data_IF_360032078978
#
_entry.id   IF_360032078978
#
_cell.length_a   1.000
_cell.length_b   1.000
_cell.length_c   1.000
_cell.angle_alpha   90.00
_cell.angle_beta   90.00
_cell.angle_gamma   90.00
#
_symmetry.space_group_name_H-M   'P 1'
#
loop_
_entity.id
_entity.type
_entity.pdbx_description
1 polymer ?
#
# COMPACT_ATOMS: atom_id res chain seq x y z
N UNK A 1 -31.93 -1.97 37.09
CA UNK A 1 -30.59 -2.08 36.28
C UNK A 1 -29.88 -0.68 36.35
N UNK A 2 -28.67 -0.28 36.40
CA UNK A 2 -28.12 0.87 37.04
C UNK A 2 -28.06 1.55 35.48
N UNK A 3 -28.76 3.41 35.74
CA UNK A 3 -28.98 3.50 34.38
C UNK A 3 -27.50 4.45 33.73
N UNK A 4 -27.29 3.60 32.28
CA UNK A 4 -25.90 3.97 32.05
C UNK A 4 -25.85 5.44 31.39
N UNK A 5 -25.96 6.44 32.02
CA UNK A 5 -25.95 8.17 31.34
C UNK A 5 -24.75 7.81 30.53
N UNK A 6 -25.09 7.86 29.16
CA UNK A 6 -24.51 7.63 27.76
C UNK A 6 -23.76 8.94 27.64
N UNK A 7 -22.40 9.17 28.00
CA UNK A 7 -21.31 10.31 28.09
C UNK A 7 -22.22 11.22 26.75
N UNK A 8 -22.05 12.51 26.92
CA UNK A 8 -22.23 13.53 25.81
C UNK A 8 -21.65 13.47 24.73
N UNK A 9 -20.14 13.22 24.80
CA UNK A 9 -19.18 12.54 23.40
C UNK A 9 -19.46 11.43 22.90
N UNK A 10 -20.17 10.98 23.90
CA UNK A 10 -20.45 9.35 23.17
C UNK A 10 -21.82 9.78 22.10
N UNK A 11 -23.07 10.58 22.88
CA UNK A 11 -24.23 10.70 22.09
C UNK A 11 -23.86 11.34 20.76
N UNK A 12 -22.46 12.27 21.01
CA UNK A 12 -22.18 12.89 19.56
C UNK A 12 -21.60 12.59 18.42
N UNK A 13 -20.84 11.37 19.48
CA UNK A 13 -20.49 10.36 18.22
C UNK A 13 -20.95 9.67 17.60
N UNK A 14 -22.05 8.82 17.95
CA UNK A 14 -23.10 8.14 17.55
C UNK A 14 -24.00 9.00 16.73
N UNK A 15 -24.32 10.11 16.96
CA UNK A 15 -24.89 11.19 15.90
C UNK A 15 -24.20 11.37 15.06
N UNK A 16 -23.04 11.92 14.66
CA UNK A 16 -21.95 12.06 13.67
C UNK A 16 -22.21 10.72 12.82
N UNK A 17 -21.36 9.61 12.88
CA UNK A 17 -21.58 7.95 12.44
C UNK A 17 -22.76 7.68 11.59
N UNK A 18 -24.42 7.94 12.22
CA UNK A 18 -25.68 7.73 12.08
C UNK A 18 -25.33 9.01 11.06
N UNK A 19 -25.19 10.05 10.78
CA UNK A 19 -25.52 10.95 9.76
C UNK A 19 -24.82 10.45 8.66
N UNK A 20 -23.40 9.69 8.86
CA UNK A 20 -22.72 9.21 8.01
C UNK A 20 -23.29 7.97 7.26
N UNK A 21 -23.57 7.52 7.62
CA UNK A 21 -24.44 5.87 6.92
C UNK A 21 -25.77 6.61 6.62
N UNK A 22 -26.38 7.49 6.86
CA UNK A 22 -27.20 8.46 6.36
C UNK A 22 -27.30 9.52 4.46
N UNK A 23 -26.25 9.43 4.39
CA UNK A 23 -25.35 10.70 3.78
C UNK A 23 -25.25 9.22 2.55
N UNK A 24 -24.33 7.90 3.17
CA UNK A 24 -24.11 6.90 1.25
C UNK A 24 -25.70 6.77 1.05
N UNK A 25 -27.00 6.52 2.18
CA UNK A 25 -28.30 5.95 1.34
C UNK A 25 -28.51 6.83 0.58
N UNK A 26 -28.43 8.29 0.56
CA UNK A 26 -28.86 9.02 -0.47
C UNK A 26 -28.66 8.76 -1.62
N UNK A 27 -29.57 8.81 -2.65
CA UNK A 27 -29.17 8.42 -3.95
C UNK A 27 -28.23 9.07 -4.54
N UNK A 28 -27.90 10.23 -4.76
CA UNK A 28 -26.80 11.62 -4.90
C UNK A 28 -25.22 11.15 -5.07
N UNK A 29 -25.00 10.42 -3.86
CA UNK A 29 -23.91 9.59 -3.35
C UNK A 29 -23.60 8.22 -4.18
N UNK A 30 -24.60 7.29 -4.36
CA UNK A 30 -24.79 6.12 -4.12
C UNK A 30 -24.35 6.19 -5.90
N UNK A 31 -24.87 7.25 -6.77
CA UNK A 31 -23.87 7.65 -8.34
C UNK A 31 -23.38 8.38 -8.83
N UNK A 32 -22.48 8.90 -7.19
CA UNK A 32 -21.38 9.55 -8.08
C UNK A 32 -19.96 9.00 -7.97
N UNK A 33 -19.83 9.50 -9.13
CA UNK A 33 -18.36 9.05 -9.66
C UNK A 33 -17.10 9.40 -8.79
N UNK A 34 -16.56 8.15 -8.50
CA UNK A 34 -15.17 8.81 -7.75
C UNK A 34 -13.84 9.12 -8.55
N UNK A 35 -13.63 10.30 -7.87
CA UNK A 35 -12.56 11.36 -8.35
C UNK A 35 -11.14 11.51 -8.22
N UNK A 36 -11.49 10.99 -6.47
CA UNK A 36 -10.27 11.38 -5.81
C UNK A 36 -9.76 9.76 -4.98
N UNK A 37 -8.25 8.89 -5.36
CA UNK A 37 -8.24 7.87 -4.82
C UNK A 37 -8.03 7.44 -3.45
N UNK A 38 -8.01 8.21 -3.19
CA UNK A 38 -7.56 8.44 -1.19
C UNK A 38 -9.28 8.66 -0.84
N UNK A 39 -10.09 8.23 -1.28
CA UNK A 39 -11.70 9.34 -1.13
C UNK A 39 -12.42 8.19 -1.32
N UNK A 40 -12.17 6.95 -1.44
CA UNK A 40 -12.91 5.95 -1.95
C UNK A 40 -13.28 5.11 -0.88
N UNK A 41 -14.71 4.69 -0.22
CA UNK A 41 -15.32 3.68 0.69
C UNK A 41 -15.50 2.36 -0.64
N UNK A 42 -15.03 0.92 0.07
CA UNK A 42 -15.84 -0.23 -0.59
C UNK A 42 -17.12 -0.61 0.04
N UNK A 43 -18.15 -0.86 -0.65
CA UNK A 43 -18.81 -1.77 0.16
C UNK A 43 -19.42 -2.73 -0.89
N UNK A 44 -19.15 -4.09 -0.44
CA UNK A 44 -19.16 -4.91 -1.54
C UNK A 44 -20.88 -5.73 -1.40
N UNK A 45 -21.23 -6.54 -2.78
CA UNK A 45 -22.36 -6.63 -2.44
C UNK A 45 -23.01 -7.91 -1.42
N UNK A 46 -22.45 -8.56 -1.01
CA UNK A 46 -22.46 -9.51 0.59
C UNK A 46 -23.19 -8.26 1.66
N UNK A 47 -22.52 -7.27 1.78
CA UNK A 47 -23.74 -6.25 2.95
C UNK A 47 -24.68 -6.15 2.87
N UNK A 48 -25.21 -6.27 3.56
CA UNK A 48 -26.84 -5.57 3.68
C UNK A 48 -27.04 -4.09 3.37
N UNK A 49 -26.40 -3.31 3.44
CA UNK A 49 -25.82 -1.68 2.90
C UNK A 49 -25.85 -2.05 1.39
N UNK A 50 -25.39 -3.05 0.82
CA UNK A 50 -25.40 -2.68 -0.58
C UNK A 50 -26.87 -2.38 -1.15
N UNK A 51 -28.06 -3.26 -0.27
CA UNK A 51 -29.59 -2.93 -0.87
C UNK A 51 -29.63 -2.10 -0.63
N UNK A 52 -29.42 -0.72 -0.09
CA UNK A 52 -29.98 0.32 0.41
C UNK A 52 -29.26 1.68 -0.37
N UNK A 53 -28.20 1.14 -0.96
CA UNK A 53 -27.42 1.59 -2.29
C UNK A 53 -27.59 1.37 -3.57
N UNK A 54 -27.78 0.10 -3.76
CA UNK A 54 -28.46 -0.45 -4.68
C UNK A 54 -30.01 0.06 -5.25
N UNK A 55 -29.66 0.79 -6.59
CA UNK A 55 -31.37 1.11 -7.41
C UNK A 55 -32.25 -0.31 -7.65
N UNK A 56 -33.75 0.12 -7.46
CA UNK A 56 -34.39 -1.04 -8.52
C UNK A 56 -34.12 -1.54 -9.68
N UNK A 57 -33.47 -0.55 -10.46
CA UNK A 57 -33.15 -0.32 -12.02
C UNK A 57 -31.34 -0.86 -12.02
N UNK A 58 -30.49 -1.83 -11.66
CA UNK A 58 -30.23 -2.28 -11.99
C UNK A 58 -28.21 -2.03 -12.10
N UNK A 59 -27.70 -1.58 -11.58
CA UNK A 59 -26.21 -2.10 -12.06
C UNK A 59 -25.67 -2.34 -10.66
N UNK A 60 -25.36 -3.81 -10.91
CA UNK A 60 -25.09 -4.55 -9.58
C UNK A 60 -23.69 -4.61 -9.37
N UNK A 61 -22.69 -3.78 -10.17
CA UNK A 61 -21.09 -4.23 -10.25
C UNK A 61 -20.86 -2.49 -9.69
N UNK A 62 -21.33 -1.65 -9.08
CA UNK A 62 -20.53 -0.58 -8.08
C UNK A 62 -20.20 -1.09 -6.75
N UNK A 63 -19.04 -0.95 -6.29
CA UNK A 63 -18.73 -1.48 -5.45
C UNK A 63 -17.84 -0.35 -4.60
N UNK A 64 -17.62 0.89 -5.55
CA UNK A 64 -16.74 2.16 -5.05
C UNK A 64 -17.70 3.05 -4.81
N UNK A 65 -17.74 3.59 -3.53
CA UNK A 65 -18.41 4.85 -3.67
C UNK A 65 -17.56 6.28 -3.04
N UNK A 66 -17.85 7.53 -3.59
CA UNK A 66 -17.17 8.48 -2.99
C UNK A 66 -17.15 8.57 -1.48
N UNK A 67 -16.48 8.99 -0.66
CA UNK A 67 -16.49 10.04 0.84
C UNK A 67 -16.93 10.89 0.66
N UNK A 68 -18.15 11.24 1.63
CA UNK A 68 -18.88 12.34 1.66
C UNK A 68 -17.80 13.55 1.77
N UNK A 69 -17.69 14.58 1.82
CA UNK A 69 -17.12 15.81 2.79
C UNK A 69 -16.81 16.25 3.82
N UNK A 70 -17.65 15.48 4.71
CA UNK A 70 -17.81 15.71 5.85
C UNK A 70 -17.05 14.42 6.53
N UNK A 71 -17.25 13.59 5.49
CA UNK A 71 -16.30 11.99 6.10
C UNK A 71 -15.09 12.36 5.67
N UNK A 72 -14.04 13.55 5.93
CA UNK A 72 -13.31 14.02 5.97
C UNK A 72 -12.69 13.19 6.94
N UNK A 73 -11.82 12.48 7.17
CA UNK A 73 -10.89 11.53 8.42
C UNK A 73 -9.85 13.06 8.87
N UNK A 74 -8.88 12.82 9.25
CA UNK A 74 -8.73 14.25 10.56
C UNK A 74 -8.01 15.71 10.06
N UNK A 75 -8.33 15.70 8.69
CA UNK A 75 -7.96 17.00 7.96
C UNK A 75 -8.75 18.00 8.39
N UNK A 76 -9.87 17.38 8.61
CA UNK A 76 -10.64 18.23 9.01
C UNK A 76 -11.14 18.63 10.49
N UNK A 77 -10.00 17.60 11.09
CA UNK A 77 -9.72 17.52 12.76
C UNK A 77 -8.28 17.77 13.05
N UNK A 78 -7.95 18.43 12.47
CA UNK A 78 -6.43 19.24 12.75
C UNK A 78 -7.22 20.36 14.17
N UNK A 79 -8.19 21.00 13.79
CA UNK A 79 -8.82 22.04 14.58
C UNK A 79 -9.65 20.39 15.81
N UNK A 80 -10.15 19.48 15.61
CA UNK A 80 -10.43 18.06 16.80
C UNK A 80 -9.49 16.84 17.49
N UNK A 81 -8.26 16.79 16.86
CA UNK A 81 -7.08 16.57 17.87
C UNK A 81 -7.34 17.40 19.06
N UNK A 82 -7.66 16.78 20.02
CA UNK A 82 -7.77 17.30 20.89
C UNK A 82 -5.99 17.74 21.90
N UNK A 83 -5.91 18.68 22.05
CA UNK A 83 -4.47 19.72 22.16
C UNK A 83 -3.48 18.42 23.06
N UNK A 84 -4.45 17.96 23.59
CA UNK A 84 -3.66 16.32 24.37
C UNK A 84 -3.06 15.58 23.22
N UNK A 85 -3.47 15.49 22.44
CA UNK A 85 -3.21 14.35 21.54
C UNK A 85 -1.95 15.00 20.41
N UNK A 86 -2.22 16.23 20.46
CA UNK A 86 -0.86 16.91 19.74
C UNK A 86 0.34 17.14 20.90
N UNK A 87 -0.39 17.18 21.55
CA UNK A 87 1.05 17.42 22.59
C UNK A 87 2.01 15.94 22.87
N UNK A 88 1.14 15.14 22.63
CA UNK A 88 1.41 13.44 22.71
C UNK A 88 2.62 13.14 21.58
N UNK A 89 1.80 13.96 20.51
CA UNK A 89 2.88 13.74 19.22
C UNK A 89 4.02 14.54 18.63
N UNK A 90 4.08 16.06 19.79
CA UNK A 90 5.20 16.45 20.29
C UNK A 90 6.26 16.06 21.47
N UNK A 91 5.63 15.29 22.26
CA UNK A 91 6.55 14.46 23.04
C UNK A 91 6.86 13.22 22.31
N UNK A 92 6.38 12.42 21.69
CA UNK A 92 6.85 11.71 20.71
C UNK A 92 8.00 12.09 19.69
N UNK A 93 8.25 12.87 19.61
CA UNK A 93 9.09 13.74 18.14
C UNK A 93 8.06 13.39 16.72
N UNK A 94 7.07 13.12 16.82
CA UNK A 94 6.26 12.90 15.65
C UNK A 94 6.67 13.96 14.46
N UNK A 95 6.43 15.19 14.33
CA UNK A 95 6.72 16.11 13.74
C UNK A 95 8.43 16.39 13.25
N UNK A 96 9.25 15.91 13.96
CA UNK A 96 10.87 16.11 14.21
C UNK A 96 11.43 15.45 12.59
N UNK A 97 11.58 16.03 11.48
CA UNK A 97 13.62 15.59 10.15
C UNK A 97 14.26 15.62 10.65
N UNK A 98 15.04 14.50 10.22
CA UNK A 98 16.56 14.63 10.57
C UNK A 98 16.71 16.55 9.36
N UNK A 99 18.52 16.73 9.47
CA UNK A 99 18.67 18.00 8.49
C UNK A 99 18.66 17.30 7.03
N UNK A 100 18.07 18.40 6.10
CA UNK A 100 17.62 18.36 4.50
C UNK A 100 18.82 17.57 4.11
N UNK A 101 19.54 17.58 4.19
CA UNK A 101 20.70 16.34 3.46
C UNK A 101 20.56 15.13 3.87
N UNK A 102 20.56 14.47 5.10
CA UNK A 102 20.03 13.06 5.22
C UNK A 102 18.74 12.98 4.96
N UNK A 103 17.58 13.81 4.92
CA UNK A 103 16.28 13.27 4.38
C UNK A 103 16.14 13.32 2.63
N UNK A 104 17.32 13.96 2.23
CA UNK A 104 17.22 13.90 0.88
C UNK A 104 18.47 12.58 0.45
N UNK A 105 19.42 11.98 1.10
CA UNK A 105 20.04 10.93 0.96
C UNK A 105 19.25 9.56 1.41
N UNK A 106 18.00 9.58 2.11
CA UNK A 106 17.16 8.56 2.55
C UNK A 106 16.31 8.67 1.11
N UNK A 107 15.42 9.58 0.92
CA UNK A 107 14.66 9.73 0.06
C UNK A 107 15.40 9.15 -1.25
N UNK A 108 16.31 9.65 -1.63
CA UNK A 108 17.44 8.88 -2.99
C UNK A 108 17.41 7.40 -2.61
N UNK A 109 18.10 6.82 -1.74
CA UNK A 109 17.81 5.40 -1.25
C UNK A 109 17.10 4.94 -0.91
N UNK A 110 15.69 5.29 -0.92
CA UNK A 110 14.69 4.32 -0.92
C UNK A 110 14.26 4.55 -2.42
N UNK A 111 14.31 5.50 -3.33
CA UNK A 111 13.51 5.14 -4.65
C UNK A 111 14.29 4.62 -5.57
N UNK A 112 15.60 4.43 -5.17
CA UNK A 112 17.09 3.88 -5.67
C UNK A 112 16.57 1.66 -5.84
N UNK A 113 16.52 1.54 -4.22
CA UNK A 113 16.52 0.37 -3.55
C UNK A 113 15.24 -0.52 -2.80
N UNK A 114 14.52 0.38 -3.29
CA UNK A 114 13.08 -0.41 -2.42
C UNK A 114 11.85 -0.12 -3.19
N UNK A 115 11.84 1.05 -3.73
CA UNK A 115 10.71 1.42 -4.63
C UNK A 115 10.39 0.37 -6.09
N UNK A 116 11.59 -0.11 -6.41
CA UNK A 116 11.51 -1.36 -7.74
C UNK A 116 10.71 -2.35 -7.13
N UNK A 117 11.05 -2.90 -6.14
CA UNK A 117 9.91 -4.21 -5.32
C UNK A 117 8.80 -3.49 -4.60
N UNK A 118 8.47 -2.23 -4.21
CA UNK A 118 7.24 -1.94 -4.00
C UNK A 118 6.81 -0.54 -4.62
N UNK A 119 6.52 -0.65 -6.01
CA UNK A 119 6.39 0.53 -6.65
C UNK A 119 5.04 1.57 -6.41
N UNK A 120 5.03 1.32 -5.27
CA UNK A 120 3.91 2.37 -4.35
C UNK A 120 3.35 3.87 -4.76
N UNK A 121 4.56 4.01 -4.66
CA UNK A 121 4.44 5.74 -5.14
C UNK A 121 4.83 6.56 -6.29
N UNK A 122 4.21 7.44 -6.55
CA UNK A 122 4.34 8.20 -7.97
C UNK A 122 5.51 9.39 -7.84
N UNK A 123 6.94 8.84 -8.43
CA UNK A 123 7.90 9.52 -7.84
C UNK A 123 8.28 11.23 -8.00
N UNK A 124 7.73 10.80 -9.07
CA UNK A 124 7.09 12.75 -9.82
C UNK A 124 6.82 13.65 -9.36
N UNK A 125 4.90 13.08 -8.68
CA UNK A 125 4.23 13.46 -7.63
C UNK A 125 4.63 14.22 -6.38
N UNK A 126 5.81 12.57 -5.62
CA UNK A 126 6.00 12.93 -4.39
C UNK A 126 6.97 13.97 -4.58
N UNK A 127 8.26 14.27 -5.52
CA UNK A 127 9.25 14.99 -5.62
C UNK A 127 9.14 16.30 -5.42
N UNK A 128 8.19 16.78 -6.71
CA UNK A 128 7.90 17.78 -6.75
C UNK A 128 7.17 18.42 -5.66
N UNK A 129 6.61 17.73 -4.60
CA UNK A 129 6.14 18.27 -3.22
C UNK A 129 6.85 18.12 -2.18
N UNK A 130 7.88 17.02 -1.93
CA UNK A 130 9.18 17.35 -1.34
C UNK A 130 9.99 18.27 -1.60
N UNK A 131 9.87 18.82 -2.28
CA UNK A 131 10.69 20.11 -3.12
C UNK A 131 10.07 21.44 -2.42
N UNK A 132 8.87 21.47 -2.16
CA UNK A 132 7.57 22.42 -2.21
C UNK A 132 7.90 22.77 -0.49
N UNK A 133 7.87 23.86 -0.13
CA UNK A 133 7.43 23.36 1.45
C UNK A 133 6.33 24.21 1.58
N UNK A 134 5.55 24.86 0.73
CA UNK A 134 4.18 25.22 0.79
C UNK A 134 3.09 23.93 0.38
N UNK A 135 2.98 22.61 -0.23
CA UNK A 135 2.77 21.70 -0.28
C UNK A 135 3.31 20.71 0.40
N UNK A 136 4.09 20.33 0.72
CA UNK A 136 5.02 19.31 1.59
C UNK A 136 4.14 18.16 1.22
N UNK A 137 5.06 16.78 1.32
CA UNK A 137 4.25 15.28 1.32
C UNK A 137 3.51 15.12 2.51
N UNK A 138 2.97 14.08 2.74
CA UNK A 138 1.94 13.71 4.11
C UNK A 138 3.64 13.54 5.05
N UNK A 139 3.02 13.82 5.85
CA UNK A 139 4.12 13.53 7.25
C UNK A 139 4.28 12.32 7.69
N UNK A 140 3.19 11.63 7.36
CA UNK A 140 3.45 9.91 7.48
C UNK A 140 4.29 9.69 7.19
N UNK A 141 3.93 9.47 5.64
CA UNK A 141 4.26 9.12 4.27
C UNK A 141 5.91 9.12 4.59
N UNK A 142 6.42 10.65 4.38
CA UNK A 142 7.66 10.77 4.71
C UNK A 142 8.26 9.94 5.74
N UNK A 143 7.79 9.98 6.69
CA UNK A 143 8.58 9.33 7.83
C UNK A 143 8.71 7.59 7.86
N UNK A 144 7.23 7.56 6.93
CA UNK A 144 7.67 5.77 6.11
C UNK A 144 8.60 6.02 5.55
N UNK A 145 8.86 6.66 4.45
CA UNK A 145 9.93 7.04 3.18
C UNK A 145 11.29 6.82 4.32
N UNK A 146 11.09 7.41 5.02
CA UNK A 146 12.63 7.30 5.76
C UNK A 146 12.98 6.09 6.67
N UNK A 147 12.09 5.99 7.50
CA UNK A 147 12.23 4.69 7.88
C UNK A 147 12.85 3.35 6.74
N UNK A 148 12.00 3.07 5.71
CA UNK A 148 12.11 2.24 4.67
C UNK A 148 13.79 2.64 4.14
N UNK A 149 13.88 4.47 3.82
CA UNK A 149 15.39 4.60 3.07
C UNK A 149 16.60 4.31 4.22
N UNK A 150 16.01 4.15 5.72
CA UNK A 150 17.63 4.30 6.76
C UNK A 150 17.98 2.70 6.53
N UNK A 151 17.12 1.85 6.18
CA UNK A 151 17.26 -0.07 6.02
C UNK A 151 18.40 -0.11 4.92
N UNK A 152 18.65 0.83 4.08
CA UNK A 152 19.32 0.42 2.54
C UNK A 152 19.98 1.98 2.62
N UNK A 153 20.19 2.86 3.07
CA UNK A 153 20.90 4.23 3.02
C UNK A 153 22.38 3.79 3.73
N UNK A 154 23.57 4.08 3.18
CA UNK A 154 25.25 3.58 3.15
C UNK A 154 25.72 4.79 4.69
N UNK A 155 24.47 6.27 4.64
CA UNK A 155 25.17 7.18 5.99
C UNK A 155 25.70 6.69 7.02
N UNK A 156 26.95 6.96 7.43
CA UNK A 156 27.26 6.81 9.07
C UNK A 156 26.72 7.38 10.05
N UNK A 157 26.17 8.53 9.75
CA UNK A 157 25.16 8.88 10.44
C UNK A 157 24.10 8.26 11.56
N UNK A 158 23.38 7.06 10.22
CA UNK A 158 22.22 6.09 10.82
C UNK A 158 22.92 5.00 11.39
N UNK A 159 23.96 4.76 11.50
CA UNK A 159 24.59 3.85 12.66
C UNK A 159 24.68 3.99 14.31
N UNK A 160 24.63 3.12 14.49
CA UNK A 160 25.11 3.40 16.44
C UNK A 160 26.95 2.52 16.04
N UNK A 161 27.17 2.08 17.19
CA UNK A 161 28.86 2.23 17.67
C UNK A 161 28.97 0.45 17.39
N UNK A 162 28.07 0.01 16.98
CA UNK A 162 27.97 -1.89 15.87
C UNK A 162 27.43 -1.20 14.54
N UNK A 163 27.56 -0.31 13.80
CA UNK A 163 27.22 -0.05 12.52
C UNK A 163 25.58 -0.72 12.40
N UNK A 164 25.24 -0.41 13.00
CA UNK A 164 23.51 -0.78 12.72
C UNK A 164 22.57 0.33 12.75
N UNK A 165 21.65 0.19 11.78
CA UNK A 165 21.00 1.47 11.40
C UNK A 165 19.32 1.10 11.95
N UNK A 166 19.48 0.01 12.91
CA UNK A 166 18.28 -0.13 13.91
C UNK A 166 17.89 0.93 14.91
N UNK A 167 18.64 1.93 15.41
CA UNK A 167 18.21 3.33 16.42
C UNK A 167 17.62 3.66 15.06
N UNK A 168 18.18 3.89 14.00
CA UNK A 168 17.84 5.04 13.34
C UNK A 168 16.27 4.66 12.72
N UNK A 169 16.32 3.51 11.73
CA UNK A 169 14.52 3.09 11.66
C UNK A 169 13.48 3.03 12.36
N UNK A 170 14.22 2.43 14.13
CA UNK A 170 13.18 2.60 14.89
C UNK A 170 12.66 3.94 15.67
N UNK A 171 13.92 4.83 15.15
CA UNK A 171 13.12 6.86 15.19
C UNK A 171 11.88 6.69 14.49
N UNK A 172 12.25 6.51 12.98
CA UNK A 172 11.21 6.92 12.13
C UNK A 172 10.04 5.97 12.14
N UNK A 173 10.00 4.70 12.76
CA UNK A 173 8.94 3.80 13.25
C UNK A 173 8.42 3.99 14.34
N UNK A 174 8.74 4.60 14.95
CA UNK A 174 7.78 5.34 15.73
C UNK A 174 7.13 6.60 16.08
N UNK A 175 7.72 7.56 14.85
CA UNK A 175 7.40 8.79 14.42
C UNK A 175 6.40 8.24 13.71
N UNK A 176 6.22 7.69 12.39
CA UNK A 176 5.17 7.03 11.46
C UNK A 176 3.96 6.06 12.43
N UNK A 177 4.63 5.64 13.50
CA UNK A 177 3.39 5.01 14.27
C UNK A 177 2.41 5.93 14.99
N UNK A 178 3.27 7.01 15.44
CA UNK A 178 2.88 7.60 16.56
C UNK A 178 1.45 8.18 15.62
N UNK A 179 1.83 9.01 14.25
CA UNK A 179 1.12 9.77 13.45
C UNK A 179 -0.05 8.86 12.65
N UNK A 180 0.03 7.75 12.77
CA UNK A 180 -0.92 6.26 12.22
C UNK A 180 -2.23 6.49 13.50
N UNK A 181 -1.40 6.31 14.79
CA UNK A 181 -2.44 5.60 15.89
C UNK A 181 -2.99 6.79 16.13
N UNK A 182 -2.15 8.29 15.88
CA UNK A 182 -3.54 9.68 16.29
C UNK A 182 -4.42 9.89 14.77
N UNK A 183 -4.56 9.20 13.98
CA UNK A 183 -5.44 8.98 12.83
C UNK A 183 -4.60 10.49 12.06
N UNK A 184 -3.27 11.02 11.79
CA UNK A 184 -3.09 12.19 11.13
C UNK A 184 -3.23 12.42 10.13
N UNK A 185 -3.17 11.40 9.36
CA UNK A 185 -3.37 11.50 7.56
C UNK A 185 -4.94 10.50 7.72
N UNK A 186 -5.35 11.21 6.43
CA UNK A 186 -7.06 10.44 6.19
C UNK A 186 -6.66 10.19 4.28
N UNK A 187 -6.15 10.58 3.73
CA UNK A 187 -5.82 9.73 2.48
C UNK A 187 -5.70 8.47 2.14
N UNK A 188 -6.59 7.54 2.10
CA UNK A 188 -6.57 6.10 2.36
C UNK A 188 -4.91 5.45 1.20
N UNK A 189 -5.02 6.04 -0.23
CA UNK A 189 -3.88 5.91 -0.97
C UNK A 189 -2.56 6.06 0.17
N UNK A 190 -2.57 7.04 1.17
CA UNK A 190 -1.00 7.23 1.48
C UNK A 190 -0.85 6.82 2.91
N UNK A 191 -2.41 6.40 3.34
CA UNK A 191 -2.45 5.03 4.36
C UNK A 191 -1.83 4.22 4.13
N UNK A 192 -2.32 3.53 2.93
CA UNK A 192 -1.76 2.50 2.39
C UNK A 192 -0.63 2.10 2.28
N UNK A 193 0.18 3.43 1.12
CA UNK A 193 1.61 3.32 1.33
C UNK A 193 2.56 3.30 2.81
N UNK A 194 2.20 4.14 3.44
CA UNK A 194 2.77 3.84 4.87
C UNK A 194 2.73 2.91 5.18
N UNK A 195 1.56 2.13 5.48
CA UNK A 195 1.47 0.97 6.47
C UNK A 195 2.65 -0.38 5.64
N UNK A 196 2.57 -0.02 4.24
CA UNK A 196 3.56 -0.82 3.28
C UNK A 196 5.24 -0.92 3.80
N UNK A 197 4.96 0.94 4.07
CA UNK A 197 6.73 1.12 4.43
C UNK A 197 6.97 1.15 5.86
N UNK A 198 5.80 0.63 6.96
CA UNK A 198 6.09 0.65 8.46
C UNK A 198 6.58 -1.07 7.88
N UNK A 199 6.56 -1.69 7.37
CA UNK A 199 7.46 -3.19 6.89
C UNK A 199 8.73 -3.44 7.18
N UNK A 200 9.22 -2.49 6.98
CA UNK A 200 11.29 -2.36 7.17
C UNK A 200 11.35 -2.07 8.32
N UNK A 201 10.21 -1.68 9.21
CA UNK A 201 10.59 -2.51 10.65
C UNK A 201 10.61 -3.27 11.74
N UNK A 202 11.45 -4.10 12.22
CA UNK A 202 11.55 -5.21 13.21
C UNK A 202 12.53 -5.65 13.93
N UNK A 203 12.43 -5.24 15.51
CA UNK A 203 13.22 -5.89 16.08
C UNK A 203 14.12 -7.18 16.21
N UNK A 204 13.42 -8.40 15.42
CA UNK A 204 14.19 -9.61 15.41
C UNK A 204 12.74 -10.60 15.18
N UNK A 205 13.41 -12.03 14.53
CA UNK A 205 12.43 -13.03 14.01
C UNK A 205 11.31 -13.53 14.90
N UNK A 206 11.17 -13.33 15.97
CA UNK A 206 10.14 -13.80 17.35
C UNK A 206 8.92 -12.55 17.45
N UNK A 207 9.28 -11.52 17.19
CA UNK A 207 8.39 -10.09 17.20
C UNK A 207 7.26 -10.63 15.89
N UNK A 208 6.22 -10.28 15.99
CA UNK A 208 4.85 -10.61 15.77
C UNK A 208 3.57 -9.45 15.46
N UNK A 209 4.33 -8.62 16.26
CA UNK A 209 3.39 -7.76 16.73
C UNK A 209 3.66 -6.03 15.71
N UNK A 210 4.80 -6.06 15.33
CA UNK A 210 5.20 -5.03 14.47
C UNK A 210 6.58 -5.01 12.89
N UNK A 211 6.19 -6.16 12.58
CA UNK A 211 7.24 -6.92 11.87
C UNK A 211 6.58 -6.73 10.23
N UNK A 212 7.49 -7.33 9.26
CA UNK A 212 6.45 -6.93 8.16
C UNK A 212 5.43 -8.15 7.56
N UNK A 213 5.28 -8.95 8.35
CA UNK A 213 3.89 -9.88 8.33
C UNK A 213 2.98 -9.10 8.65
N UNK A 214 3.10 -8.51 9.89
CA UNK A 214 1.80 -7.66 10.30
C UNK A 214 1.38 -6.49 9.70
N UNK A 215 2.82 -5.80 9.20
CA UNK A 215 1.95 -4.39 8.91
C UNK A 215 1.57 -4.53 7.59
N UNK A 216 2.50 -5.79 6.71
CA UNK A 216 1.83 -6.16 5.19
C UNK A 216 0.07 -6.71 5.58
N UNK A 217 -0.30 -7.33 6.62
CA UNK A 217 -1.80 -7.29 6.76
C UNK A 217 -2.80 -6.11 7.08
N UNK A 218 -1.94 -5.64 7.87
CA UNK A 218 -2.55 -4.57 8.34
C UNK A 218 -3.23 -3.60 7.10
N UNK A 219 -1.99 -3.13 6.04
CA UNK A 219 -1.99 -2.88 4.83
C UNK A 219 -3.13 -3.32 4.09
N UNK A 220 -3.15 -4.68 4.04
CA UNK A 220 -3.96 -5.20 3.10
C UNK A 220 -6.01 -5.02 4.11
N UNK A 221 -5.90 -4.97 5.11
CA UNK A 221 -6.82 -4.79 5.36
C UNK A 221 -7.63 -3.28 5.16
N UNK A 222 -6.85 -2.21 5.50
CA UNK A 222 -7.27 -0.88 5.39
C UNK A 222 -7.40 -0.99 3.19
N UNK A 223 -6.46 -1.80 2.73
CA UNK A 223 -6.70 -1.74 1.16
C UNK A 223 -7.80 -2.07 0.97
N UNK A 224 -8.47 -3.53 1.25
CA UNK A 224 -9.72 -3.75 0.81
C UNK A 224 -10.59 -3.12 1.12
N UNK A 225 -10.55 -2.51 2.93
CA UNK A 225 -11.67 -1.44 3.37
C UNK A 225 -11.54 -0.24 2.49
N UNK A 226 -11.26 -0.25 1.64
CA UNK A 226 -10.49 1.29 0.30
C UNK A 226 -11.49 0.74 -1.25
N UNK A 227 -11.23 -1.02 -0.85
CA UNK A 227 -11.42 -1.49 -2.50
C UNK A 227 -10.43 -1.44 -3.27
N UNK A 228 -9.72 -1.52 -2.99
CA UNK A 228 -8.31 -1.60 -4.04
C UNK A 228 -8.07 -2.86 -4.67
N UNK A 229 -8.77 -4.04 -3.74
CA UNK A 229 -8.75 -5.29 -4.57
C UNK A 229 -9.96 -5.31 -5.79
N UNK A 230 -10.70 -4.24 -5.83
CA UNK A 230 -11.22 -4.24 -7.20
C UNK A 230 -10.88 -3.07 -8.02
N UNK A 231 -11.18 -3.20 -9.38
CA UNK A 231 -10.94 -2.50 -10.56
C UNK A 231 -11.55 -0.91 -10.75
N UNK A 232 -10.56 -0.33 -11.01
CA UNK A 232 -11.16 1.01 -10.90
C UNK A 232 -10.86 1.79 -12.32
N UNK A 233 -10.93 0.81 -13.89
CA UNK A 233 -10.32 0.93 -14.97
C UNK A 233 -11.59 2.06 -15.18
N UNK A 234 -12.62 1.53 -15.43
CA UNK A 234 -13.68 2.15 -15.84
C UNK A 234 -14.33 3.18 -15.07
N UNK A 235 -13.81 4.10 -13.92
CA UNK A 235 -13.89 5.09 -13.04
C UNK A 235 -13.79 6.53 -13.68
N UNK A 236 -13.91 7.41 -13.01
CA UNK A 236 -13.07 9.10 -13.28
C UNK A 236 -12.37 9.44 -12.76
N UNK A 237 -11.13 8.02 -12.20
CA UNK A 237 -9.94 8.66 -11.48
C UNK A 237 -8.97 8.95 -13.02
N UNK A 238 -7.82 9.69 -12.25
CA UNK A 238 -7.07 10.00 -13.35
C UNK A 238 -6.07 8.93 -13.80
N UNK A 239 -5.57 8.49 -15.20
CA UNK A 239 -5.06 7.36 -15.29
C UNK A 239 -3.64 7.46 -14.89
N UNK A 240 -3.24 8.56 -14.11
CA UNK A 240 -1.90 8.31 -12.84
C UNK A 240 -2.34 7.58 -11.89
N UNK A 241 -3.62 7.89 -11.52
CA UNK A 241 -4.02 7.92 -10.02
C UNK A 241 -4.66 6.12 -9.99
N UNK A 242 -5.08 5.80 -11.32
CA UNK A 242 -5.73 4.26 -11.86
C UNK A 242 -4.17 3.58 -11.78
N UNK A 243 -3.13 3.64 -12.48
CA UNK A 243 -1.78 2.83 -12.28
C UNK A 243 -1.36 2.89 -11.16
N UNK A 244 -1.20 3.82 -10.36
CA UNK A 244 -1.29 3.95 -8.89
C UNK A 244 -1.67 2.63 -8.02
N UNK A 245 -3.19 2.54 -7.94
CA UNK A 245 -4.15 1.67 -7.63
C UNK A 245 -3.42 0.43 -7.46
N UNK A 246 -3.19 -0.22 -9.36
CA UNK A 246 -3.00 -1.34 -9.59
C UNK A 246 -1.17 -1.35 -8.94
N UNK A 247 -0.10 -0.37 -9.08
CA UNK A 247 0.77 -1.01 -8.64
C UNK A 247 0.89 -1.11 -6.82
N UNK A 248 -0.22 -0.98 -5.67
CA UNK A 248 -0.68 -0.87 -4.46
C UNK A 248 -1.15 -1.83 -4.39
N UNK A 249 -2.36 -2.73 -5.31
CA UNK A 249 -2.68 -3.73 -5.08
C UNK A 249 -1.80 -5.17 -5.73
N UNK A 250 -0.87 -4.99 -6.36
CA UNK A 250 -0.05 -5.80 -6.65
C UNK A 250 1.19 -5.92 -5.85
N UNK A 251 1.56 -4.71 -5.26
CA UNK A 251 2.51 -4.88 -3.96
C UNK A 251 1.76 -5.54 -2.99
N UNK A 252 0.41 -5.16 -2.77
CA UNK A 252 0.27 -5.85 -1.66
C UNK A 252 0.47 -7.67 -1.91
N UNK A 253 -0.24 -7.81 -2.79
CA UNK A 253 -0.54 -9.18 -3.44
C UNK A 253 0.97 -10.06 -3.15
N UNK A 254 2.49 -9.46 -3.82
CA UNK A 254 3.49 -9.75 -3.71
C UNK A 254 4.21 -10.06 -2.77
N UNK A 255 3.61 -9.00 -1.36
CA UNK A 255 4.23 -9.05 -0.10
C UNK A 255 3.22 -10.14 0.81
N UNK A 256 2.14 -10.75 0.53
CA UNK A 256 1.20 -11.27 1.22
C UNK A 256 1.97 -12.91 0.82
N UNK A 257 2.17 -13.06 -0.33
CA UNK A 257 2.89 -14.44 -0.69
C UNK A 257 4.28 -14.47 -0.13
N UNK A 258 5.29 -13.83 -0.61
CA UNK A 258 6.71 -13.80 -0.41
C UNK A 258 7.10 -13.47 1.21
N UNK A 259 6.48 -13.15 1.87
CA UNK A 259 5.88 -13.33 3.23
C UNK A 259 6.01 -14.00 3.77
N UNK A 260 4.27 -14.98 3.38
CA UNK A 260 4.18 -15.89 3.66
C UNK A 260 4.69 -17.20 3.47
N UNK A 261 5.67 -17.49 2.60
CA UNK A 261 6.88 -18.21 2.07
C UNK A 261 7.71 -17.99 3.68
N UNK A 262 8.12 -16.71 3.28
CA UNK A 262 9.65 -16.71 4.57
C UNK A 262 9.24 -16.83 5.86
N UNK A 263 8.26 -16.88 6.38
CA UNK A 263 7.72 -17.03 7.60
C UNK A 263 7.41 -18.47 7.89
N UNK A 264 6.95 -18.93 6.98
CA UNK A 264 5.70 -20.23 7.25
C UNK A 264 4.43 -19.93 7.57
N UNK A 265 4.11 -18.68 7.05
CA UNK A 265 2.71 -18.70 7.77
C UNK A 265 1.32 -18.59 6.14
N UNK A 266 0.31 -18.91 6.77
CA UNK A 266 -0.84 -18.54 5.63
C UNK A 266 -1.12 -16.96 4.95
N UNK A 267 -1.29 -17.58 3.47
CA UNK A 267 -1.76 -15.92 2.57
C UNK A 267 -2.65 -15.69 3.21
N UNK A 268 -3.29 -14.21 2.66
CA UNK A 268 -4.36 -13.39 3.42
C UNK A 268 -5.37 -13.08 2.25
N UNK A 269 -4.83 -12.77 1.56
CA UNK A 269 -5.36 -12.54 -0.45
C UNK A 269 -6.18 -12.89 -1.16
N UNK A 270 -7.36 -13.94 -0.74
CA UNK A 270 -7.73 -14.48 -1.89
C UNK A 270 -7.76 -13.59 -3.35
N UNK A 271 -7.56 -14.18 -4.24
CA UNK A 271 -7.27 -14.07 -5.54
C UNK A 271 -8.55 -14.18 -6.57
N UNK A 272 -9.49 -14.48 -5.90
CA UNK A 272 -10.98 -14.92 -6.41
C UNK A 272 -11.63 -13.82 -6.04
N UNK A 273 -11.55 -12.87 -4.93
CA UNK A 273 -11.94 -11.51 -4.37
C UNK A 273 -11.60 -10.43 -4.76
N UNK A 274 -11.01 -10.75 -5.94
CA UNK A 274 -10.41 -9.28 -6.45
C UNK A 274 -10.30 -9.53 -8.43
N UNK A 275 -10.64 -8.13 -8.79
CA UNK A 275 -10.50 -7.99 -10.32
C UNK A 275 -10.20 -7.45 -10.95
N UNK A 276 -8.44 -6.63 -10.24
CA UNK A 276 -7.88 -5.74 -10.47
C UNK A 276 -6.93 -6.37 -11.80
N UNK A 277 -7.02 -5.75 -12.82
CA UNK A 277 -5.91 -6.02 -14.00
C UNK A 277 -4.50 -6.30 -13.81
N UNK A 278 -3.71 -7.88 -14.51
CA UNK A 278 -3.02 -7.65 -14.33
C UNK A 278 -1.79 -6.24 -14.67
N UNK A 279 -0.81 -6.00 -13.91
CA UNK A 279 0.06 -5.11 -14.09
C UNK A 279 0.96 -5.05 -15.04
N UNK A 280 0.99 -3.78 -15.95
CA UNK A 280 2.27 -3.75 -17.00
C UNK A 280 2.67 -2.75 -17.31
N UNK A 281 3.81 -2.43 -18.09
CA UNK A 281 4.74 -1.84 -18.37
C UNK A 281 3.99 -0.27 -18.32
N UNK A 282 2.91 0.21 -18.64
CA UNK A 282 2.43 1.06 -18.60
C UNK A 282 2.00 1.62 -17.20
N UNK A 283 1.63 1.14 -16.75
CA UNK A 283 1.36 1.18 -15.09
C UNK A 283 2.77 2.05 -14.43
N UNK A 284 3.70 2.33 -15.02
CA UNK A 284 4.94 2.43 -14.42
C UNK A 284 5.09 4.03 -14.76
N UNK A 285 4.36 4.98 -16.19
CA UNK A 285 4.58 5.75 -16.08
C UNK A 285 3.80 6.81 -15.43
N UNK A 286 4.72 7.62 -14.88
CA UNK A 286 4.23 8.66 -13.52
C UNK A 286 3.50 10.25 -13.89
N UNK A 287 3.40 9.95 -15.07
CA UNK A 287 2.98 11.59 -15.86
C UNK A 287 1.93 12.12 -14.93
N UNK A 288 2.50 13.76 -14.77
CA UNK A 288 0.91 13.80 -14.58
C UNK A 288 -0.17 14.70 -15.52
N UNK A 289 -1.22 14.48 -15.59
CA UNK A 289 -2.49 14.81 -16.58
C UNK A 289 -2.59 16.53 -16.19
N UNK A 290 -2.89 17.29 -17.21
CA UNK A 290 -3.74 18.87 -17.20
C UNK A 290 -4.72 18.58 -16.09
N UNK A 291 -4.21 19.36 -14.79
CA UNK A 291 -5.36 19.98 -13.70
C UNK A 291 -6.01 20.89 -14.16
N UNK A 292 -7.54 21.05 -14.79
CA UNK A 292 -8.22 22.19 -15.28
C UNK A 292 -8.42 22.73 -16.24
N UNK A 293 -9.28 23.85 -16.33
CA UNK A 293 -9.59 24.48 -17.64
C UNK A 293 -8.08 25.63 -17.87
N UNK A 294 -6.92 26.33 -17.10
CA UNK A 294 -6.06 26.52 -17.09
C UNK A 294 -4.98 25.99 -17.40
N UNK A 295 -4.49 25.52 -18.28
CA UNK A 295 -3.53 25.59 -19.37
C UNK A 295 -2.11 25.20 -19.02
N UNK A 296 -2.13 24.30 -17.65
CA UNK A 296 -0.77 23.30 -17.93
C UNK A 296 -0.77 21.80 -18.58
N UNK A 297 -0.04 22.22 -19.68
CA UNK A 297 -0.28 20.87 -20.20
C UNK A 297 0.36 20.10 -19.99
N UNK A 298 -0.20 19.08 -20.13
CA UNK A 298 0.45 17.48 -18.90
C UNK A 298 1.83 17.40 -18.76
N UNK A 299 2.48 17.13 -17.85
CA UNK A 299 3.68 17.55 -17.34
C UNK A 299 4.22 15.92 -17.61
N UNK A 300 5.42 15.65 -18.45
CA UNK A 300 5.88 14.76 -18.48
C UNK A 300 7.09 14.80 -17.31
N UNK A 301 6.67 13.15 -17.11
CA UNK A 301 7.54 12.61 -15.72
C UNK A 301 8.89 13.09 -15.86
N UNK A 302 9.86 13.50 -14.41
CA UNK A 302 10.95 14.06 -14.61
C UNK A 302 11.99 13.04 -14.25
N UNK A 303 10.91 11.39 -13.76
CA UNK A 303 11.97 10.32 -13.21
C UNK A 303 11.45 9.47 -14.33
N UNK A 304 11.88 9.17 -15.57
CA UNK A 304 11.72 7.89 -16.28
C UNK A 304 11.67 6.66 -15.80
N UNK A 305 10.89 5.80 -15.86
CA UNK A 305 10.78 4.32 -15.17
C UNK A 305 11.85 3.73 -15.87
N UNK A 306 12.74 2.84 -15.32
CA UNK A 306 13.97 2.00 -15.57
C UNK A 306 13.18 0.83 -15.76
N UNK A 307 13.67 0.30 -17.14
CA UNK A 307 12.68 -0.77 -17.57
C UNK A 307 13.38 -2.22 -17.21
N UNK A 308 14.42 -2.34 -16.46
CA UNK A 308 14.88 -2.98 -15.61
C UNK A 308 14.21 -3.68 -13.88
N UNK A 309 13.97 -1.82 -13.50
CA UNK A 309 13.15 -2.36 -12.22
C UNK A 309 11.77 -2.75 -12.46
N UNK A 310 11.03 -2.38 -13.71
CA UNK A 310 9.70 -2.56 -14.48
C UNK A 310 9.71 -4.11 -15.01
N UNK A 311 10.51 -4.48 -15.85
CA UNK A 311 10.36 -6.10 -15.97
C UNK A 311 10.73 -7.09 -14.80
N UNK A 312 11.64 -6.25 -13.46
CA UNK A 312 11.79 -7.29 -12.55
C UNK A 312 10.50 -7.26 -11.48
N UNK A 313 9.50 -6.46 -11.27
CA UNK A 313 8.53 -6.39 -10.34
C UNK A 313 7.14 -7.01 -11.50
N UNK A 314 6.93 -6.56 -12.33
CA UNK A 314 5.95 -7.50 -13.58
C UNK A 314 6.16 -9.05 -13.07
N UNK A 315 7.84 -9.89 -13.54
CA UNK A 315 8.50 -11.28 -12.96
C UNK A 315 7.65 -11.35 -11.82
N UNK A 316 7.97 -10.65 -11.01
CA UNK A 316 8.06 -11.13 -9.35
C UNK A 316 6.67 -11.41 -9.23
N UNK A 317 5.61 -10.95 -9.66
CA UNK A 317 4.18 -10.87 -9.57
C UNK A 317 4.09 -12.06 -10.23
N UNK A 318 4.48 -12.86 -11.26
CA UNK A 318 3.91 -13.56 -11.71
C UNK A 318 4.85 -15.16 -10.88
N UNK A 319 5.78 -14.55 -10.48
CA UNK A 319 6.53 -15.99 -9.61
C UNK A 319 5.65 -15.71 -8.17
N UNK A 320 4.81 -14.93 -7.56
CA UNK A 320 4.57 -15.27 -6.43
C UNK A 320 3.26 -15.47 -7.22
N UNK A 321 2.35 -15.35 -7.62
CA UNK A 321 1.20 -16.45 -8.04
C UNK A 321 1.66 -17.92 -8.38
N UNK A 322 2.64 -18.23 -8.82
CA UNK A 322 2.98 -19.76 -8.64
C UNK A 322 3.56 -20.06 -7.08
N UNK A 323 3.85 -19.55 -6.66
CA UNK A 323 3.97 -19.63 -4.95
C UNK A 323 3.05 -19.30 -4.53
N UNK A 324 1.72 -18.59 -4.54
CA UNK A 324 0.34 -18.98 -4.22
C UNK A 324 0.12 -20.37 -4.36
N UNK A 325 0.36 -21.02 -5.60
CA UNK A 325 -0.15 -22.31 -5.59
C UNK A 325 0.48 -23.22 -4.86
N UNK A 326 1.58 -22.93 -5.04
CA UNK A 326 2.67 -24.07 -4.54
C UNK A 326 2.59 -23.99 -2.79
N UNK A 327 1.69 -23.13 -2.31
CA UNK A 327 1.48 -22.79 -0.83
C UNK A 327 0.56 -23.11 -0.67
N UNK A 328 -1.01 -23.06 -1.44
CA UNK A 328 -2.30 -23.80 -1.54
C UNK A 328 -1.87 -25.71 -1.60
N UNK A 329 -1.11 -25.75 -2.37
CA UNK A 329 -1.02 -27.12 -2.76
C UNK A 329 -0.01 -27.92 -1.89
N UNK A 330 0.80 -27.50 -1.41
CA UNK A 330 2.00 -28.40 -0.99
C UNK A 330 2.24 -27.83 1.01
N UNK A 331 1.61 -26.73 1.08
CA UNK A 331 1.98 -26.50 2.60
C UNK A 331 0.36 -25.86 3.75
N UNK A 332 -0.88 -25.94 2.68
CA UNK A 332 -2.06 -26.03 3.34
C UNK A 332 -2.01 -27.44 3.91
N UNK A 333 -2.72 -26.88 5.44
CA UNK A 333 -3.31 -28.32 5.82
C UNK A 333 -4.21 -29.28 5.74
N UNK A 334 -4.94 -28.66 4.62
CA UNK A 334 -5.96 -29.80 3.96
C UNK A 334 -4.91 -30.50 3.05
N UNK A 335 -3.92 -30.05 2.25
CA UNK A 335 -3.02 -30.52 1.50
C UNK A 335 -2.06 -31.73 2.08
N UNK A 336 -2.17 -31.95 3.05
CA UNK A 336 -2.03 -33.10 3.72
C UNK A 336 -2.27 -34.32 3.46
N UNK A 337 -4.00 -34.36 3.56
CA UNK A 337 -4.76 -35.34 3.36
C UNK A 337 -4.32 -35.69 1.71
N UNK A 338 -4.14 -34.77 0.97
CA UNK A 338 -3.94 -34.89 -0.45
C UNK A 338 -2.64 -35.11 -1.01
N UNK A 339 -1.27 -34.89 -0.01
CA UNK A 339 -0.23 -35.36 -0.34
C UNK A 339 0.20 -35.99 -1.04
N UNK A 340 -0.64 -37.08 -1.39
CA UNK A 340 -0.24 -38.68 -2.36
C UNK A 340 -0.56 -37.63 -3.99
N UNK A 341 -0.89 -37.10 -4.18
CA UNK A 341 -1.01 -36.68 -6.11
C UNK A 341 -0.08 -35.91 -6.21
N UNK A 342 0.90 -37.26 -6.80
CA UNK A 342 1.56 -36.51 -8.02
C UNK A 342 1.75 -35.63 -8.76
N UNK A 343 0.47 -35.34 -9.44
CA UNK A 343 -0.22 -34.68 -10.17
C UNK A 343 0.37 -33.08 -9.78
N UNK A 344 -0.38 -33.05 -8.76
CA UNK A 344 -0.23 -31.24 -8.28
C UNK A 344 1.47 -30.42 -8.10
N UNK A 345 2.82 -31.31 -7.82
CA UNK A 345 4.13 -31.00 -8.35
C UNK A 345 3.96 -30.79 -9.63
N UNK A 346 3.51 -31.63 -10.32
CA UNK A 346 3.90 -31.72 -11.81
C UNK A 346 3.32 -30.07 -12.56
N UNK A 347 2.34 -29.47 -11.90
CA UNK A 347 1.78 -27.97 -12.26
C UNK A 347 2.35 -27.34 -12.18
N UNK A 348 3.39 -27.00 -10.53
CA UNK A 348 4.12 -26.08 -10.54
C UNK A 348 5.06 -26.21 -10.87
N UNK A 349 5.76 -27.22 -10.88
CA UNK A 349 7.04 -27.28 -12.07
C UNK A 349 7.10 -27.24 -12.96
N UNK A 350 5.67 -27.56 -14.05
CA UNK A 350 5.49 -26.90 -15.57
C UNK A 350 5.55 -25.38 -15.42
N UNK A 351 4.73 -24.57 -14.39
CA UNK A 351 4.59 -23.25 -14.31
C UNK A 351 6.11 -22.27 -14.10
N UNK A 352 7.35 -22.89 -13.45
CA UNK A 352 7.78 -22.60 -12.94
C UNK A 352 8.91 -22.39 -14.09
N UNK A 353 9.20 -23.72 -14.98
CA UNK A 353 9.81 -23.98 -16.41
C UNK A 353 8.81 -22.45 -17.57
N UNK A 354 8.18 -22.69 -17.43
CA UNK A 354 7.31 -21.71 -18.28
C UNK A 354 7.72 -20.41 -18.15
N UNK A 355 7.64 -20.36 -16.93
CA UNK A 355 7.82 -18.75 -16.61
C UNK A 355 9.28 -18.42 -16.95
N UNK A 356 9.95 -19.50 -16.53
CA UNK A 356 11.84 -19.48 -16.50
C UNK A 356 12.20 -19.37 -18.30
N UNK A 357 11.67 -19.91 -19.06
CA UNK A 357 11.37 -20.08 -20.49
C UNK A 357 11.15 -18.22 -21.20
N UNK A 358 9.80 -17.85 -20.25
CA UNK A 358 9.45 -16.77 -20.98
C UNK A 358 9.99 -15.32 -20.19
N UNK A 359 10.85 -16.07 -18.81
CA UNK A 359 11.74 -14.74 -18.39
C UNK A 359 12.85 -13.64 -19.28
N UNK A 360 12.26 -12.35 -19.60
CA UNK A 360 13.34 -11.50 -20.13
C UNK A 360 14.47 -11.33 -20.23
N UNK A 361 15.18 -11.38 -21.18
CA UNK A 361 16.90 -11.57 -21.26
C UNK A 361 17.25 -10.53 -20.07
N UNK A 362 16.92 -9.07 -19.88
CA UNK A 362 17.49 -8.75 -18.88
C UNK A 362 17.30 -8.62 -17.89
N UNK A 363 16.10 -9.09 -17.33
CA UNK A 363 15.79 -10.03 -16.08
C UNK A 363 16.37 -11.12 -15.76
N UNK A 364 16.27 -12.24 -16.83
CA UNK A 364 17.10 -13.71 -16.41
C UNK A 364 18.70 -13.32 -15.99
N UNK A 365 18.81 -14.05 -14.90
CA UNK A 365 20.06 -14.24 -14.24
C UNK A 365 20.53 -15.24 -15.22
N UNK A 366 21.78 -15.11 -15.30
CA UNK A 366 23.26 -15.64 -16.42
C UNK A 366 24.34 -15.53 -15.13
N UNK A 367 24.95 -16.82 -15.08
CA UNK A 367 26.50 -16.45 -14.62
C UNK A 367 27.06 -15.50 -14.84
N UNK A 368 27.64 -15.16 -16.49
CA UNK A 368 27.95 -14.12 -17.08
C UNK A 368 27.72 -12.90 -17.29
N UNK A 369 26.16 -12.88 -16.38
CA UNK A 369 25.80 -11.48 -16.45
C UNK A 369 25.24 -10.86 -14.77
N UNK A 370 26.27 -10.38 -14.19
CA UNK A 370 25.83 -10.20 -12.55
C UNK A 370 24.92 -8.89 -12.95
N UNK A 371 23.73 -9.14 -12.46
CA UNK A 371 23.23 -7.78 -12.52
C UNK A 371 22.01 -8.37 -11.20
N UNK A 372 22.43 -7.28 -9.96
CA UNK A 372 21.45 -7.31 -8.86
C UNK A 372 19.78 -7.61 -8.80
N UNK A 373 19.55 -7.01 -9.62
CA UNK A 373 17.62 -7.18 -9.60
C UNK A 373 17.51 -8.52 -10.43
N UNK A 374 18.12 -9.00 -11.57
CA UNK A 374 18.04 -10.34 -11.97
C UNK A 374 18.21 -11.45 -10.70
N UNK A 375 19.56 -11.26 -10.15
CA UNK A 375 19.70 -12.25 -8.99
C UNK A 375 18.99 -12.23 -7.87
N UNK A 376 18.30 -11.23 -7.47
CA UNK A 376 17.47 -11.43 -6.52
C UNK A 376 15.93 -12.07 -7.06
N UNK A 377 15.95 -11.59 -8.25
CA UNK A 377 14.45 -12.63 -9.25
C UNK A 377 15.09 -14.10 -9.30
N UNK A 378 16.20 -14.27 -9.65
CA UNK A 378 16.15 -15.86 -9.50
C UNK A 378 16.53 -16.51 -8.58
N UNK A 379 16.76 -16.02 -7.27
CA UNK A 379 16.89 -16.59 -6.09
C UNK A 379 15.27 -16.28 -5.23
N UNK A 380 14.64 -15.58 -5.62
CA UNK A 380 12.78 -15.95 -5.74
C UNK A 380 12.31 -16.81 -6.33
N UNK A 381 12.80 -17.32 -7.44
CA UNK A 381 11.91 -18.58 -8.26
C UNK A 381 13.05 -19.62 -7.84
#
# INVERSE_FOLDING_TARGET
MPDTEVSEAYASQQRVNNGTYAQYMKPKFARAPIKEAGRVAYLGESSNLSLLVQDRHGTTDVVHYPLPENVRGARARVNELDNVEIDILHQRGAFLLPPRALCDELVEAYFQWIAPVVPVINRTKFMRRYRDPKNPPSLLLLQAILLAGSRVCSNPQLMDANGSTTPAAMTFYKRAKALYDANYEDDRVTIVQALILMGWYWEGPEDVTKNVFYWSRVAVIVAQGSGMHRSVEHSQLSRADKRLWKRIWWTLFTRDRSVAVALGRPTGINIEDSDVEMVSEDDFIDDEEPTGPAGNQGRQSEFLPDPIHVQFFLNYVKLCEIMGLVLAQQYSVASKSRRNNAIDLTHSDMALADWLQNCPPEVRWEPQRHHFWSALLHANY
#
